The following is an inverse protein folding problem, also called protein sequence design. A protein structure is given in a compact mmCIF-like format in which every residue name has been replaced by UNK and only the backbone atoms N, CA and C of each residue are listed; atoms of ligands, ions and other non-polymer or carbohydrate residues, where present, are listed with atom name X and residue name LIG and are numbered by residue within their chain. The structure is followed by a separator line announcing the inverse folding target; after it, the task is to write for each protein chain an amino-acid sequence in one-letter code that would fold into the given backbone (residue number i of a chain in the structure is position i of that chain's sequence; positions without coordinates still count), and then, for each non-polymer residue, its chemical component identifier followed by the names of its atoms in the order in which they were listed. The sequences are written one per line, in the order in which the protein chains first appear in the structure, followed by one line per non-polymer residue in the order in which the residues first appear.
data_IF_515290468570
#
_entry.id   IF_515290468570
#
_cell.length_a   1.000
_cell.length_b   1.000
_cell.length_c   1.000
_cell.angle_alpha   90.00
_cell.angle_beta   90.00
_cell.angle_gamma   90.00
#
_symmetry.space_group_name_H-M   'P 1'
#
loop_
_entity.id
_entity.type
_entity.pdbx_description
1 polymer ?
#
# COMPACT_ATOMS: atom_id res chain seq x y z
N UNK A 1 24.79 -3.46 -17.36
CA UNK A 1 23.99 -3.55 -16.00
C UNK A 1 23.39 -2.52 -15.71
N UNK A 2 21.87 -2.04 -15.93
CA UNK A 2 21.64 -1.04 -15.09
C UNK A 2 22.15 -0.46 -13.89
N UNK A 3 22.56 0.33 -13.44
CA UNK A 3 22.86 1.21 -12.42
C UNK A 3 21.60 1.33 -11.18
N UNK A 4 22.04 1.00 -10.43
CA UNK A 4 20.50 0.74 -9.77
C UNK A 4 20.52 2.20 -8.56
N UNK A 5 19.53 3.07 -9.11
CA UNK A 5 19.64 4.52 -8.96
C UNK A 5 18.82 4.70 -7.17
N UNK A 6 19.38 4.27 -6.54
CA UNK A 6 18.56 4.33 -5.17
C UNK A 6 18.09 5.51 -4.70
N UNK A 7 18.06 6.91 -4.97
CA UNK A 7 17.41 8.10 -5.57
C UNK A 7 16.10 8.11 -5.99
N UNK A 8 15.60 7.26 -7.02
CA UNK A 8 14.60 7.83 -7.21
C UNK A 8 13.67 7.13 -6.48
N UNK A 9 12.61 8.62 -6.69
CA UNK A 9 11.09 8.85 -5.82
C UNK A 9 10.27 7.55 -6.39
N UNK A 10 9.94 6.86 -5.16
CA UNK A 10 8.71 5.84 -5.58
C UNK A 10 7.80 6.40 -5.15
N UNK A 11 6.73 5.45 -6.10
CA UNK A 11 5.16 6.14 -6.35
C UNK A 11 4.50 5.06 -5.51
N UNK A 12 3.47 5.76 -4.91
CA UNK A 12 2.37 5.35 -3.68
C UNK A 12 2.09 3.71 -4.00
N UNK A 13 1.70 3.57 -5.85
CA UNK A 13 1.51 2.16 -6.61
C UNK A 13 2.58 1.42 -6.36
N UNK A 14 4.21 1.93 -6.65
CA UNK A 14 5.08 0.93 -6.37
C UNK A 14 5.27 0.08 -5.07
N UNK A 15 5.48 1.11 -3.80
CA UNK A 15 5.48 0.70 -2.59
C UNK A 15 4.29 -0.23 -2.03
N UNK A 16 3.08 -0.46 -2.91
CA UNK A 16 2.68 -1.64 -2.67
C UNK A 16 2.90 -3.12 -2.54
N UNK A 17 3.45 -3.24 -3.71
CA UNK A 17 4.47 -4.73 -3.63
C UNK A 17 5.00 -5.09 -2.49
N UNK A 18 6.28 -3.90 -2.25
CA UNK A 18 7.04 -3.51 -1.27
C UNK A 18 6.05 -4.54 0.39
N UNK A 19 5.53 -3.12 0.59
CA UNK A 19 4.49 -3.50 2.00
C UNK A 19 3.76 -5.11 1.92
N UNK A 20 3.36 -5.41 0.88
CA UNK A 20 2.96 -6.78 0.84
C UNK A 20 4.08 -7.73 0.97
N UNK A 21 5.14 -8.28 0.40
CA UNK A 21 6.05 -8.32 0.61
C UNK A 21 7.01 -8.66 2.09
N UNK A 22 6.84 -7.42 2.34
CA UNK A 22 7.43 -6.99 3.76
C UNK A 22 6.07 -7.79 5.18
N UNK A 23 5.42 -7.74 4.66
CA UNK A 23 3.84 -8.56 5.43
C UNK A 23 3.43 -9.44 5.01
N UNK A 24 4.34 -10.71 4.24
CA UNK A 24 3.96 -12.05 3.41
C UNK A 24 2.85 -11.90 3.30
N UNK A 25 1.85 -10.72 2.59
CA UNK A 25 0.54 -10.96 1.55
C UNK A 25 0.81 -10.83 0.10
N UNK A 26 0.25 -11.94 0.52
CA UNK A 26 -0.19 -12.54 -1.53
C UNK A 26 -1.27 -11.36 -1.95
N UNK A 27 -0.81 -10.77 -3.62
CA UNK A 27 -2.07 -10.28 -4.29
C UNK A 27 -3.25 -10.81 -4.22
N UNK A 28 -4.36 -10.00 -4.71
CA UNK A 28 -5.73 -10.71 -4.64
C UNK A 28 -6.06 -10.96 -5.79
N UNK A 29 -7.08 -11.97 -6.31
CA UNK A 29 -7.30 -12.50 -7.74
C UNK A 29 -8.40 -11.49 -8.18
N UNK A 30 -9.15 -11.31 -7.25
CA UNK A 30 -10.11 -10.01 -7.54
C UNK A 30 -10.06 -8.70 -6.11
N UNK A 31 -10.33 -7.42 -6.74
CA UNK A 31 -10.14 -6.31 -6.40
C UNK A 31 -11.65 -5.93 -6.47
N UNK A 32 -11.62 -5.72 -5.17
CA UNK A 32 -13.14 -5.00 -4.86
C UNK A 32 -13.28 -3.31 -3.52
N UNK A 33 -11.67 -3.14 -3.85
CA UNK A 33 -12.00 -1.54 -3.11
C UNK A 33 -11.74 -0.82 -4.44
N UNK A 34 -12.41 0.47 -4.08
CA UNK A 34 -12.60 1.37 -5.14
C UNK A 34 -12.34 2.56 -5.02
N UNK A 35 -11.55 3.33 -5.60
CA UNK A 35 -10.97 4.75 -5.98
C UNK A 35 -11.47 5.00 -7.18
N UNK A 36 -11.87 6.61 -7.20
CA UNK A 36 -12.13 7.31 -8.27
C UNK A 36 -10.77 7.12 -8.83
N UNK A 37 -9.95 7.70 -9.15
CA UNK A 37 -8.99 7.35 -9.82
C UNK A 37 -8.11 6.51 -10.24
N UNK A 38 -8.62 5.35 -9.63
CA UNK A 38 -8.10 3.99 -9.58
C UNK A 38 -8.50 3.02 -9.77
N UNK A 39 -8.77 2.42 -11.53
CA UNK A 39 -9.95 1.70 -11.88
C UNK A 39 -8.89 0.14 -11.42
N UNK A 40 -10.37 -0.72 -10.68
CA UNK A 40 -9.88 -2.45 -10.52
C UNK A 40 -8.72 -3.01 -11.47
N UNK A 41 -8.64 -2.62 -12.31
CA UNK A 41 -7.76 -3.44 -13.23
C UNK A 41 -6.26 -2.56 -13.41
N UNK A 42 -5.99 -1.29 -12.58
CA UNK A 42 -5.04 -0.84 -11.88
C UNK A 42 -3.84 -1.90 -11.53
N UNK A 43 -2.69 -2.46 -12.25
CA UNK A 43 -1.69 -3.45 -11.81
C UNK A 43 -1.40 -3.46 -10.45
N UNK A 44 -1.47 -1.93 -9.60
CA UNK A 44 -1.03 -2.33 -8.23
C UNK A 44 -2.17 -2.37 -7.35
N UNK A 45 -3.48 -2.59 -7.86
CA UNK A 45 -5.03 -2.16 -7.18
C UNK A 45 -4.67 -3.80 -6.24
N UNK A 46 -4.60 -4.96 -7.28
CA UNK A 46 -4.27 -6.17 -6.21
C UNK A 46 -3.34 -6.43 -5.12
N UNK A 47 -2.47 -6.00 -5.29
CA UNK A 47 -1.74 -5.47 -4.04
C UNK A 47 -2.33 -4.15 -3.30
N UNK A 48 -3.02 -3.48 -3.52
CA UNK A 48 -3.16 -2.66 -2.68
C UNK A 48 -4.54 -2.89 -1.59
N UNK A 49 -5.42 -4.00 -1.99
CA UNK A 49 -6.34 -4.23 -1.65
C UNK A 49 -6.41 -5.29 -0.26
N UNK A 50 -4.95 -6.06 -0.07
CA UNK A 50 -4.84 -6.67 1.24
C UNK A 50 -4.41 -5.86 2.49
N UNK A 51 -3.72 -4.79 1.72
CA UNK A 51 -3.05 -3.42 2.90
C UNK A 51 -4.03 -2.47 3.12
N UNK A 52 -5.45 -2.56 2.16
CA UNK A 52 -6.61 -1.67 2.74
C UNK A 52 -7.30 -2.37 3.36
N UNK A 53 -7.68 -3.60 3.47
CA UNK A 53 -8.15 -4.38 4.15
C UNK A 53 -7.57 -4.37 5.57
N UNK A 54 -6.82 -4.52 5.85
CA UNK A 54 -5.69 -4.52 7.16
C UNK A 54 -5.63 -2.99 7.74
N UNK A 55 -6.50 -1.54 7.16
CA UNK A 55 -5.90 -0.10 7.49
C UNK A 55 -4.35 -0.13 7.27
N UNK A 56 -3.65 -0.87 6.41
CA UNK A 56 -2.34 -0.17 6.98
C UNK A 56 -2.18 0.75 5.09
N UNK A 57 -2.37 0.34 4.47
CA UNK A 57 -2.48 1.61 3.02
C UNK A 57 -3.91 1.67 3.06
N UNK A 58 -4.05 2.91 3.21
CA UNK A 58 -5.67 3.90 2.99
C UNK A 58 -5.06 4.72 1.98
N UNK A 59 -6.40 5.12 1.09
CA UNK A 59 -6.36 6.31 0.38
C UNK A 59 -6.61 7.22 0.94
N UNK A 60 -6.67 8.30 0.35
CA UNK A 60 -6.30 9.80 0.55
C UNK A 60 -8.25 10.36 0.40
N UNK A 61 -8.40 10.89 2.02
CA UNK A 61 -10.06 11.10 2.16
C UNK A 61 -10.91 10.00 1.71
N UNK A 62 -10.30 8.66 1.28
CA UNK A 62 -11.45 7.16 1.03
C UNK A 62 -11.84 7.07 0.03
N UNK A 63 -11.10 8.26 -0.73
CA UNK A 63 -12.03 8.86 -2.28
C UNK A 63 -10.86 8.27 -3.73
N UNK A 64 -9.74 8.80 -3.54
CA UNK A 64 -8.72 8.95 -4.25
C UNK A 64 -7.38 8.02 -3.85
N UNK A 65 -6.95 7.22 -4.52
CA UNK A 65 -5.57 6.95 -4.01
C UNK A 65 -4.12 7.16 -4.33
N UNK A 66 -4.42 8.11 -5.66
CA UNK A 66 -3.08 8.49 -6.08
C UNK A 66 -1.99 7.79 -6.54
N UNK A 67 -2.10 7.02 -7.61
CA UNK A 67 -1.15 5.87 -7.63
C UNK A 67 0.55 6.20 -8.23
N UNK A 68 0.26 7.22 -8.86
CA UNK A 68 1.64 8.16 -9.30
C UNK A 68 1.70 9.10 -8.29
N UNK A 69 1.38 9.36 -7.23
CA UNK A 69 1.60 10.84 -6.28
C UNK A 69 3.44 9.94 -6.18
N UNK A 70 4.15 10.20 -5.72
CA UNK A 70 5.38 10.03 -4.83
C UNK A 70 4.69 10.00 -3.44
N UNK A 71 5.71 8.96 -2.63
CA UNK A 71 5.09 9.12 -0.97
C UNK A 71 6.11 9.54 -0.36
N UNK A 72 5.45 10.30 0.67
CA UNK A 72 6.17 11.15 1.64
C UNK A 72 6.98 10.28 2.74
N UNK A 73 8.00 10.49 2.85
CA UNK A 73 8.70 9.87 4.04
C UNK A 73 7.42 9.66 5.49
N UNK A 74 6.65 10.35 5.76
CA UNK A 74 5.91 10.34 6.95
C UNK A 74 4.95 9.29 6.64
N UNK A 75 4.32 9.64 5.15
CA UNK A 75 3.24 8.22 4.92
C UNK A 75 4.21 7.03 4.85
N UNK A 76 5.25 6.65 4.31
CA UNK A 76 5.88 5.44 4.68
C UNK A 76 6.19 5.35 6.52
N UNK A 77 6.74 5.86 6.93
CA UNK A 77 6.59 6.07 8.68
C UNK A 77 5.03 5.36 8.92
N UNK A 78 4.39 5.87 8.69
CA UNK A 78 3.21 5.59 9.52
C UNK A 78 2.69 4.29 8.72
N UNK A 79 2.73 3.79 7.56
CA UNK A 79 2.57 2.45 7.11
C UNK A 79 3.42 1.44 7.30
N UNK A 80 4.57 1.91 8.10
CA UNK A 80 5.44 0.71 8.61
C UNK A 80 5.05 0.55 10.63
N UNK A 81 4.76 1.56 10.72
CA UNK A 81 3.88 1.89 12.41
C UNK A 81 2.52 0.80 12.22
N UNK A 82 1.95 0.99 10.93
CA UNK A 82 0.76 0.48 11.27
C UNK A 82 1.04 -1.23 10.61
N UNK A 83 2.07 -1.65 10.32
CA UNK A 83 1.89 -3.03 9.77
C UNK A 83 3.35 -3.74 11.07
N UNK A 84 3.92 -3.34 11.67
CA UNK A 84 4.29 -3.32 12.37
C UNK A 84 4.18 -3.46 14.67
N UNK A 85 2.60 -2.84 14.24
CA UNK A 85 1.89 -2.84 15.48
C UNK A 85 1.29 -4.31 16.05
N UNK A 86 2.45 -4.97 17.68
CA UNK A 86 2.04 -5.92 17.67
C UNK A 86 0.15 -6.01 18.36
N UNK A 87 -0.10 -4.35 18.97
CA UNK A 87 -1.30 -4.25 19.84
C UNK A 87 -2.19 -4.35 18.21
N UNK A 88 -2.17 -4.30 17.19
CA UNK A 88 -3.36 -4.20 16.35
C UNK A 88 -4.17 -5.88 16.63
N UNK A 89 -3.27 -6.81 16.50
CA UNK A 89 -4.11 -8.21 16.31
C UNK A 89 -4.75 -8.65 17.65
N UNK A 90 -4.47 -7.66 19.08
CA UNK A 90 -4.74 -8.09 19.80
C UNK A 90 -5.95 -8.47 20.24
N UNK A 91 -6.60 -9.04 20.98
CA UNK A 91 -8.65 -9.47 20.94
C UNK A 91 -8.77 -8.06 22.41
N UNK A 92 -9.70 -7.62 22.30
CA UNK A 92 -10.52 -6.35 22.86
C UNK A 92 -10.95 -7.45 24.04
N UNK A 93 -10.32 -7.46 24.84
CA UNK A 93 -11.59 -8.10 25.98
C UNK A 93 -12.41 -7.38 26.96
#
# INVERSE_FOLDING_TARGET
ESEQDFNRVVTRAELAPVLCRAAELQPVPEVRIRFLDMPHTHWAARWIEPLYRLDIYEGIWHVNFQPERPVTRGELTLMLDRLFDPFRNLPVT
#
